data_IF_617886230578
#
_entry.id   IF_617886230578
#
_cell.length_a   1.000
_cell.length_b   1.000
_cell.length_c   1.000
_cell.angle_alpha   90.00
_cell.angle_beta   90.00
_cell.angle_gamma   90.00
#
_symmetry.space_group_name_H-M   'P 1'
#
loop_
_entity.id
_entity.type
_entity.pdbx_description
1 polymer ?
#
# COMPACT_ATOMS: atom_id res chain seq x y z
N UNK A 1 2.31 -7.13 7.85
CA UNK A 1 2.86 -6.14 7.50
C UNK A 1 3.53 -5.04 7.77
N UNK A 2 4.17 -4.53 7.19
CA UNK A 2 5.24 -3.14 7.89
C UNK A 2 4.49 -1.99 7.16
N UNK A 3 4.33 -1.08 7.97
CA UNK A 3 3.58 0.70 7.33
C UNK A 3 4.76 1.45 8.16
N UNK A 4 5.19 2.10 7.31
CA UNK A 4 6.29 3.15 7.46
C UNK A 4 5.34 4.27 8.44
N UNK A 5 6.46 5.18 8.97
CA UNK A 5 6.34 5.68 9.45
C UNK A 5 5.12 7.40 8.85
N UNK A 6 4.52 7.64 9.65
CA UNK A 6 3.66 8.55 8.39
C UNK A 6 2.67 8.13 6.89
N UNK A 7 3.41 6.47 6.89
CA UNK A 7 2.19 6.34 5.92
C UNK A 7 0.48 6.54 6.32
N UNK A 8 -0.08 6.83 4.92
CA UNK A 8 -1.76 7.38 4.74
C UNK A 8 -2.13 6.02 4.52
N UNK A 9 -3.43 5.37 4.97
CA UNK A 9 -4.05 4.14 4.06
C UNK A 9 -5.23 4.67 4.27
N UNK A 10 -5.81 4.42 3.38
CA UNK A 10 -7.39 5.15 2.36
C UNK A 10 -8.15 3.66 3.41
N UNK A 11 -9.87 4.54 3.62
CA UNK A 11 -10.46 3.83 3.78
C UNK A 11 -10.90 2.52 3.03
N UNK A 12 -10.90 0.99 3.13
CA UNK A 12 -11.00 -0.30 3.02
C UNK A 12 -10.02 -0.49 2.14
N UNK A 13 -9.12 0.18 1.92
CA UNK A 13 -7.68 -0.39 1.84
C UNK A 13 -7.15 -1.95 2.11
N UNK A 14 -6.77 -3.20 1.63
CA UNK A 14 -6.76 -3.93 1.99
C UNK A 14 -5.11 -4.14 2.02
N UNK A 15 -4.49 -4.68 3.19
CA UNK A 15 -3.28 -4.38 2.72
C UNK A 15 -2.48 -6.22 3.56
N UNK A 16 -2.25 -6.91 3.06
CA UNK A 16 -1.43 -7.89 3.44
C UNK A 16 -0.18 -8.34 3.35
N UNK A 17 0.84 -8.65 3.89
CA UNK A 17 2.08 -9.24 3.88
C UNK A 17 2.95 -8.05 3.08
N UNK A 18 2.62 -7.18 2.96
CA UNK A 18 2.95 -5.76 2.23
C UNK A 18 3.72 -4.77 3.29
N UNK A 19 4.71 -4.33 2.25
CA UNK A 19 5.84 -3.63 2.93
C UNK A 19 5.31 -2.30 2.75
N UNK A 20 4.74 -0.84 3.46
CA UNK A 20 4.84 0.28 2.83
C UNK A 20 5.95 1.16 3.30
N UNK A 21 6.40 2.09 2.91
CA UNK A 21 7.41 2.85 2.91
C UNK A 21 7.27 4.13 3.49
N UNK A 22 8.11 4.84 4.07
CA UNK A 22 7.32 6.07 5.09
C UNK A 22 7.40 7.12 4.47
N UNK A 23 5.91 7.79 5.13
CA UNK A 23 5.35 8.86 4.27
C UNK A 23 4.40 8.07 2.86
N UNK A 24 4.51 7.27 2.92
CA UNK A 24 3.53 6.92 1.13
C UNK A 24 2.19 7.03 1.86
N UNK A 25 1.62 7.11 0.78
CA UNK A 25 -0.32 7.44 0.41
C UNK A 25 -0.80 6.46 -0.08
N UNK A 26 -1.55 5.74 0.53
CA UNK A 26 -1.77 4.58 -0.34
C UNK A 26 -4.29 5.07 -0.45
N UNK A 27 -3.79 5.31 -1.61
CA UNK A 27 -5.46 5.40 -2.09
C UNK A 27 -6.78 4.63 -1.32
N UNK A 28 -7.93 5.02 -1.25
CA UNK A 28 -9.26 3.98 -0.94
C UNK A 28 -9.13 2.96 -1.72
N UNK A 29 -9.36 1.42 -1.17
CA UNK A 29 -9.90 0.28 -2.00
C UNK A 29 -8.66 -0.04 -2.86
N UNK A 30 -7.41 -0.18 -2.10
CA UNK A 30 -6.53 -0.34 -2.75
C UNK A 30 -6.09 -2.00 -2.32
N UNK A 31 -5.89 -2.58 -3.20
CA UNK A 31 -4.81 -3.97 -2.88
C UNK A 31 -3.47 -4.63 -2.66
N UNK A 32 -3.01 -4.82 -1.70
CA UNK A 32 -1.32 -4.87 -1.59
C UNK A 32 -1.24 -6.04 -0.92
N UNK A 33 -1.21 -7.35 -1.63
CA UNK A 33 -0.94 -8.20 -1.33
C UNK A 33 0.41 -9.29 -1.60
N UNK A 34 0.31 -10.07 -0.40
CA UNK A 34 1.99 -11.06 -0.96
C UNK A 34 3.02 -10.18 -1.38
N UNK A 35 3.85 -9.75 -0.77
CA UNK A 35 4.74 -9.13 -0.51
C UNK A 35 4.58 -7.71 -1.35
N UNK A 36 3.92 -7.00 -1.40
CA UNK A 36 3.63 -5.84 -2.66
C UNK A 36 4.72 -4.94 -1.48
N UNK A 37 5.42 -4.30 -2.57
CA UNK A 37 6.57 -3.16 -1.65
C UNK A 37 5.82 -1.62 -2.23
N UNK A 38 5.78 -0.73 -1.34
CA UNK A 38 5.34 0.59 -1.94
C UNK A 38 6.79 0.97 -1.08
N UNK A 39 7.37 2.65 -2.21
CA UNK A 39 8.62 3.24 -1.89
C UNK A 39 8.07 4.31 -0.95
N UNK A 40 9.25 4.38 -0.37
CA UNK A 40 8.68 6.14 0.78
C UNK A 40 8.43 6.83 -0.28
N UNK A 41 6.95 7.53 -0.19
CA UNK A 41 6.66 9.13 -0.62
C UNK A 41 5.97 8.72 -1.81
N UNK A 42 5.60 7.65 -1.76
CA UNK A 42 4.83 7.10 -3.51
C UNK A 42 3.34 6.98 -3.18
N UNK A 43 2.52 7.88 -4.32
CA UNK A 43 1.13 8.18 -4.16
C UNK A 43 0.45 7.03 -5.01
N UNK A 44 -0.15 6.48 -4.21
CA UNK A 44 -1.39 5.57 -5.16
C UNK A 44 -2.64 6.02 -4.86
N UNK A 45 -3.13 6.60 -5.82
CA UNK A 45 -4.37 6.96 -6.31
C UNK A 45 -6.02 6.09 -5.59
N UNK A 46 -6.71 6.78 -5.30
CA UNK A 46 -8.22 5.39 -4.89
C UNK A 46 -8.37 4.66 -6.44
N UNK A 47 -9.37 3.73 -6.11
CA UNK A 47 -9.60 2.86 -7.00
C UNK A 47 -9.54 1.46 -7.22
N UNK A 48 -8.80 0.87 -5.90
CA UNK A 48 -9.12 -0.39 -6.71
C UNK A 48 -7.70 -0.59 -7.37
N UNK A 49 -6.62 0.07 -7.39
CA UNK A 49 -5.44 -0.82 -7.66
C UNK A 49 -5.18 -1.84 -7.05
N UNK A 50 -4.39 -3.18 -7.75
CA UNK A 50 -4.44 -4.30 -6.74
C UNK A 50 -2.94 -4.09 -7.33
N UNK A 51 -2.17 -4.33 -6.65
CA UNK A 51 -0.56 -5.34 -6.39
C UNK A 51 0.08 -5.97 -5.72
N UNK A 52 0.73 -6.76 -6.25
CA UNK A 52 1.19 -8.09 -5.77
C UNK A 52 2.59 -8.31 -6.60
N UNK A 53 3.34 -8.89 -5.97
CA UNK A 53 5.24 -9.15 -5.95
C UNK A 53 4.94 -10.68 -6.51
N UNK A 54 3.47 -11.58 -6.30
CA UNK A 54 3.58 -12.69 -6.66
C UNK A 54 3.16 -12.89 -8.04
N UNK A 55 4.35 -13.04 -8.74
CA UNK A 55 4.59 -13.52 -10.37
C UNK A 55 5.00 -14.90 -10.20
#
# INVERSE_FOLDING_TARGET
>A
SIIGFGARIGPRALIRDAVIGDGADIGARCELLRGARVWPGVLIPDCGIRYSSDI
#
